data_IF_780515635214
#
_entry.id   IF_780515635214
#
_cell.length_a   1.000
_cell.length_b   1.000
_cell.length_c   1.000
_cell.angle_alpha   90.00
_cell.angle_beta   90.00
_cell.angle_gamma   90.00
#
_symmetry.space_group_name_H-M   'P 1'
#
loop_
_entity.id
_entity.type
_entity.pdbx_description
1 polymer ?
#
# COMPACT_ATOMS: atom_id res chain seq x y z
N UNK A 1 4.48 7.93 4.25
CA UNK A 1 4.68 8.09 2.94
C UNK A 1 4.28 6.99 2.66
N UNK A 2 4.14 6.98 0.83
CA UNK A 2 4.15 5.61 0.05
C UNK A 2 5.70 5.28 -0.68
N UNK A 3 5.64 4.33 -0.61
CA UNK A 3 7.08 3.59 -1.15
C UNK A 3 6.49 2.69 -2.00
N UNK A 4 7.76 2.90 -3.21
CA UNK A 4 6.96 2.03 -4.57
C UNK A 4 8.20 1.08 -4.27
N UNK A 5 7.75 -0.46 -4.30
CA UNK A 5 8.18 -1.87 -4.48
C UNK A 5 8.36 -2.82 -5.85
N UNK A 6 9.35 -2.56 -7.02
CA UNK A 6 8.77 -3.18 -8.02
C UNK A 6 8.85 -4.52 -8.15
N UNK A 7 7.93 -4.85 -8.73
CA UNK A 7 7.88 -6.42 -8.54
C UNK A 7 7.71 -7.10 -10.17
N UNK A 8 9.09 -7.59 -10.37
CA UNK A 8 9.64 -8.25 -11.62
C UNK A 8 9.51 -9.45 -11.69
N UNK A 9 8.24 -10.33 -12.51
CA UNK A 9 8.76 -11.76 -13.04
C UNK A 9 9.10 -12.09 -13.98
N UNK A 10 9.12 -12.95 -15.07
CA UNK A 10 9.59 -13.20 -16.80
C UNK A 10 7.97 -12.81 -17.05
N UNK A 11 7.35 -13.01 -16.45
CA UNK A 11 5.58 -12.43 -17.08
C UNK A 11 5.12 -11.49 -16.47
N UNK A 12 5.48 -10.63 -15.37
CA UNK A 12 4.76 -10.08 -14.63
C UNK A 12 5.47 -8.63 -14.26
N UNK A 13 5.27 -7.54 -14.08
CA UNK A 13 5.99 -5.93 -14.13
C UNK A 13 5.09 -5.69 -13.42
N UNK A 14 4.52 -5.06 -12.25
CA UNK A 14 3.44 -4.43 -11.47
C UNK A 14 4.65 -3.57 -10.41
N UNK A 15 3.99 -2.79 -9.65
CA UNK A 15 4.42 -1.94 -9.12
C UNK A 15 3.71 -2.23 -7.61
N UNK A 16 4.46 -2.57 -6.13
CA UNK A 16 3.77 -2.36 -5.39
C UNK A 16 4.00 -1.44 -4.44
N UNK A 17 2.67 -0.72 -4.08
CA UNK A 17 2.88 0.76 -3.11
C UNK A 17 2.66 -0.07 -1.83
N UNK A 18 3.45 -0.10 -0.71
CA UNK A 18 3.72 0.25 0.62
C UNK A 18 3.39 1.53 1.52
N UNK A 19 2.56 1.38 2.67
CA UNK A 19 2.73 2.55 3.39
C UNK A 19 3.62 2.46 4.42
N UNK A 20 4.71 3.43 4.82
CA UNK A 20 5.62 3.72 5.96
C UNK A 20 5.41 4.63 6.47
N UNK A 21 5.61 4.64 7.57
CA UNK A 21 4.94 5.53 9.41
C UNK A 21 6.59 5.67 9.66
N UNK A 22 6.94 6.87 10.19
CA UNK A 22 7.31 7.44 10.30
C UNK A 22 7.42 8.64 11.76
N UNK A 23 7.70 8.53 12.84
CA UNK A 23 7.77 9.73 13.79
C UNK A 23 9.25 10.50 13.45
N UNK A 24 9.59 11.79 14.22
CA UNK A 24 10.78 12.58 14.61
C UNK A 24 11.70 12.01 14.78
N UNK A 25 11.44 10.56 16.29
CA UNK A 25 12.53 10.33 16.76
C UNK A 25 13.23 8.70 16.24
N UNK A 26 12.41 8.24 15.48
CA UNK A 26 12.55 6.99 15.11
C UNK A 26 13.26 6.56 13.47
N UNK A 27 13.54 5.45 13.04
CA UNK A 27 13.88 5.29 11.88
C UNK A 27 12.07 5.01 11.11
N UNK A 28 11.73 5.01 9.91
CA UNK A 28 10.39 4.85 9.50
C UNK A 28 10.44 3.47 9.33
N UNK A 29 9.01 2.96 9.53
CA UNK A 29 8.49 1.50 9.76
C UNK A 29 7.53 1.37 8.68
N UNK A 30 7.40 0.23 8.02
CA UNK A 30 6.70 -0.82 6.60
C UNK A 30 5.41 -0.87 7.94
N UNK A 31 4.36 0.14 7.64
CA UNK A 31 2.89 -0.55 7.89
C UNK A 31 2.12 -1.17 7.36
N UNK A 32 2.00 -1.44 5.83
CA UNK A 32 1.17 -2.32 5.02
C UNK A 32 2.37 -3.23 4.49
N UNK A 33 1.90 -4.51 4.83
CA UNK A 33 2.45 -5.96 4.28
C UNK A 33 1.78 -6.24 3.30
N UNK A 34 1.04 -6.14 2.57
CA UNK A 34 -0.24 -7.08 2.12
C UNK A 34 0.44 -7.06 0.46
N UNK A 35 -0.24 -7.96 -0.15
CA UNK A 35 0.27 -8.77 -1.65
C UNK A 35 -0.13 -7.76 -2.69
N UNK A 36 -0.98 -7.08 -2.51
CA UNK A 36 -2.15 -5.52 -2.77
C UNK A 36 -1.61 -4.15 -2.43
N UNK A 37 -1.58 -3.22 -3.63
CA UNK A 37 -0.81 -1.79 -3.53
C UNK A 37 -2.09 -1.58 -2.19
N UNK A 38 -1.65 -0.34 -1.74
CA UNK A 38 -1.49 0.25 -0.44
C UNK A 38 -1.75 2.12 -1.02
N UNK A 39 -2.04 3.03 -0.84
CA UNK A 39 -1.92 3.88 -1.39
C UNK A 39 -3.12 4.94 -1.05
N UNK A 40 -2.82 5.94 -0.60
CA UNK A 40 -3.55 7.20 -0.55
C UNK A 40 -3.87 7.20 1.15
N UNK A 41 -2.81 7.04 1.60
CA UNK A 41 -2.80 7.27 3.88
C UNK A 41 -3.26 8.71 4.35
N UNK A 42 -4.24 8.39 4.83
CA UNK A 42 -4.40 9.68 6.02
C UNK A 42 -4.49 9.12 7.48
N UNK A 43 -3.96 9.98 8.38
CA UNK A 43 -4.51 9.56 9.73
C UNK A 43 -5.44 10.22 10.32
N UNK A 44 -6.42 9.75 10.69
CA UNK A 44 -7.41 10.58 11.69
C UNK A 44 -6.45 11.45 12.83
N UNK A 45 -7.27 13.07 13.12
CA UNK A 45 -7.19 14.32 13.80
C UNK A 45 -6.26 13.84 14.85
N UNK A 46 -6.59 12.95 15.30
CA UNK A 46 -6.01 12.23 17.11
C UNK A 46 -4.66 11.44 16.43
N UNK A 47 -4.69 11.00 15.43
CA UNK A 47 -3.83 10.31 14.91
C UNK A 47 -3.59 8.90 15.23
N UNK A 48 -4.96 8.06 15.91
CA UNK A 48 -5.56 7.04 16.86
C UNK A 48 -5.50 5.88 15.37
N UNK A 49 -5.85 6.46 14.22
CA UNK A 49 -6.18 5.04 13.19
C UNK A 49 -5.38 6.23 11.47
N UNK A 50 -4.99 5.35 10.82
CA UNK A 50 -4.20 5.36 9.89
C UNK A 50 -5.31 4.85 8.60
N UNK A 51 -5.89 5.44 7.39
CA UNK A 51 -7.22 4.69 6.81
C UNK A 51 -6.04 5.03 5.28
N UNK A 52 -6.56 3.95 5.06
CA UNK A 52 -6.42 3.99 3.00
C UNK A 52 -6.63 3.06 1.84
N UNK A 53 -6.59 3.69 0.83
CA UNK A 53 -6.92 2.94 -0.35
C UNK A 53 -5.94 1.46 -0.64
N UNK A 54 -6.81 0.23 -0.40
CA UNK A 54 -6.30 -0.97 -0.99
C UNK A 54 -6.69 -1.52 -1.86
N UNK A 55 -5.61 -1.60 -2.75
CA UNK A 55 -6.29 -2.42 -4.42
C UNK A 55 -7.16 -3.75 -4.27
N UNK A 56 -8.25 -3.67 -3.98
CA UNK A 56 -9.10 -4.85 -4.38
C UNK A 56 -9.15 -5.36 -5.58
N UNK A 57 -8.00 -6.41 -5.68
CA UNK A 57 -8.19 -6.95 -7.07
C UNK A 57 -9.80 -8.00 -6.83
N UNK A 58 -10.38 -7.28 -7.91
CA UNK A 58 -12.02 -7.85 -8.35
C UNK A 58 -11.43 -8.18 -9.64
N UNK A 59 -10.68 -8.98 -10.19
CA UNK A 59 -10.96 -9.61 -12.28
C UNK A 59 -12.46 -9.36 -11.58
N UNK A 60 -13.04 -7.88 -12.34
CA UNK A 60 -13.82 -8.50 -13.19
C UNK A 60 -13.56 -8.88 -14.64
N UNK A 61 -14.30 -10.01 -13.75
CA UNK A 61 -14.66 -11.49 -15.14
C UNK A 61 -16.12 -10.71 -15.38
N UNK A 62 -16.23 -10.61 -17.19
CA UNK A 62 -17.17 -10.38 -17.90
C UNK A 62 -17.42 -11.74 -18.20
N UNK A 63 -18.60 -12.53 -17.43
CA UNK A 63 -18.84 -13.91 -18.10
C UNK A 63 -19.97 -13.02 -19.45
N UNK A 64 -20.29 -13.97 -20.55
CA UNK A 64 -21.05 -13.53 -21.07
C UNK A 64 -22.69 -14.58 -20.14
#
# INVERSE_FOLDING_TARGET
>A
MVVREALIDEEKSEYLNQIWVSNQFSKPIKFTHHEKSSTHPRFSPDGDFLVFLSSRSEKQQIGL
#
